data_IF_290465303484
#
_entry.id   IF_290465303484
#
_cell.length_a   1.000
_cell.length_b   1.000
_cell.length_c   1.000
_cell.angle_alpha   90.00
_cell.angle_beta   90.00
_cell.angle_gamma   90.00
#
_symmetry.space_group_name_H-M   'P 1'
#
loop_
_entity.id
_entity.type
_entity.pdbx_description
1 polymer ?
#
# COMPACT_ATOMS: atom_id res chain seq x y z
N UNK A 1 -0.59 -30.60 42.25
CA UNK A 1 -0.39 -29.32 41.99
C UNK A 1 0.65 -29.33 40.40
N UNK A 2 0.02 -29.79 39.43
CA UNK A 2 0.56 -29.59 38.23
C UNK A 2 0.31 -29.64 36.73
N UNK A 3 -0.73 -29.12 36.93
CA UNK A 3 -1.86 -28.66 35.89
C UNK A 3 -1.69 -27.74 35.30
N UNK A 4 -1.62 -26.63 35.85
CA UNK A 4 -1.41 -24.93 36.21
C UNK A 4 -0.37 -24.75 35.06
N UNK A 5 1.01 -25.16 34.66
CA UNK A 5 2.00 -24.81 34.07
C UNK A 5 1.77 -25.55 32.81
N UNK A 6 1.58 -26.57 32.61
CA UNK A 6 0.76 -26.91 31.12
C UNK A 6 -0.11 -26.19 30.62
N UNK A 7 -1.69 -25.67 30.83
CA UNK A 7 -2.22 -24.89 30.66
C UNK A 7 -1.46 -23.52 30.63
N UNK A 8 -0.66 -22.27 31.11
CA UNK A 8 -0.39 -21.34 31.05
C UNK A 8 0.32 -21.54 29.56
N UNK A 9 1.39 -22.72 30.04
CA UNK A 9 2.23 -22.71 28.27
C UNK A 9 1.79 -22.71 26.94
N UNK A 10 0.20 -23.47 27.09
CA UNK A 10 -0.76 -23.62 26.03
C UNK A 10 -1.52 -22.11 25.98
N UNK A 11 -1.99 -21.71 26.89
CA UNK A 11 -2.58 -20.15 26.45
C UNK A 11 -1.61 -18.77 26.02
N UNK A 12 -0.17 -19.16 26.32
CA UNK A 12 0.64 -18.31 26.08
C UNK A 12 1.42 -18.58 24.34
N UNK A 13 1.33 -19.64 24.13
CA UNK A 13 1.51 -20.26 22.76
C UNK A 13 0.17 -19.71 21.77
N UNK A 14 -0.73 -19.77 22.51
CA UNK A 14 -1.92 -19.57 21.66
C UNK A 14 -2.08 -17.97 21.40
N UNK A 15 -1.75 -17.04 22.71
CA UNK A 15 -1.67 -15.49 22.60
C UNK A 15 -0.84 -15.29 21.42
N UNK A 16 0.34 -15.86 21.23
CA UNK A 16 1.54 -15.70 20.68
C UNK A 16 1.19 -16.09 19.44
N UNK A 17 0.42 -17.16 19.36
CA UNK A 17 0.14 -17.58 17.92
C UNK A 17 -0.82 -16.62 17.05
N UNK A 18 -1.88 -15.82 17.65
CA UNK A 18 -2.95 -15.26 17.62
C UNK A 18 -2.66 -14.46 17.08
N UNK A 19 -1.57 -13.36 17.87
CA UNK A 19 -1.16 -12.26 17.44
C UNK A 19 -0.09 -12.06 16.58
N UNK A 20 0.86 -13.35 15.96
CA UNK A 20 1.70 -13.41 15.07
C UNK A 20 0.61 -13.78 13.85
N UNK A 21 -0.60 -14.57 13.85
CA UNK A 21 -1.11 -14.46 12.68
C UNK A 21 -2.03 -12.82 12.59
N UNK A 22 -2.66 -11.81 13.46
CA UNK A 22 -2.73 -10.66 13.22
C UNK A 22 -1.54 -10.68 12.28
N UNK A 23 -0.35 -10.07 12.74
CA UNK A 23 0.75 -9.22 12.22
C UNK A 23 0.55 -9.92 10.56
N UNK A 24 0.55 -10.80 10.38
CA UNK A 24 0.30 -11.58 8.57
C UNK A 24 -0.47 -11.51 7.87
N UNK A 25 -1.30 -10.78 8.59
CA UNK A 25 -2.91 -10.24 7.79
C UNK A 25 -2.81 -8.45 7.34
N UNK A 26 -1.40 -7.69 7.78
CA UNK A 26 -1.65 -6.40 7.50
C UNK A 26 -0.90 -6.83 6.14
N UNK A 27 -2.21 -5.75 5.13
CA UNK A 27 -1.64 -5.33 3.65
C UNK A 27 -0.41 -5.05 3.60
N UNK A 28 0.63 -5.63 3.41
CA UNK A 28 2.01 -5.04 2.48
C UNK A 28 1.28 -4.34 1.36
N UNK A 29 2.26 -3.27 1.91
CA UNK A 29 1.72 -1.51 1.04
C UNK A 29 1.74 -2.50 -1.01
N UNK A 30 0.63 -2.52 -1.95
CA UNK A 30 1.30 -2.95 -2.90
C UNK A 30 1.98 -1.80 -3.74
N UNK A 31 2.81 -2.83 -4.53
CA UNK A 31 3.86 -2.42 -4.85
C UNK A 31 3.21 -1.34 -6.10
N UNK A 32 3.80 -0.03 -5.86
CA UNK A 32 3.22 1.10 -6.63
C UNK A 32 3.54 0.67 -7.92
N UNK A 33 2.47 0.00 -9.03
CA UNK A 33 2.93 -0.38 -10.55
C UNK A 33 2.62 1.18 -10.79
N UNK A 34 3.65 2.30 -10.92
CA UNK A 34 3.17 3.44 -11.38
C UNK A 34 1.56 3.41 -11.96
N UNK A 35 1.27 4.74 -11.77
CA UNK A 35 -0.67 4.64 -12.11
C UNK A 35 -0.75 4.99 -13.23
N UNK A 36 0.30 5.34 -14.14
CA UNK A 36 0.51 5.84 -15.44
C UNK A 36 1.43 5.27 -16.45
N UNK A 37 0.85 4.76 -17.81
CA UNK A 37 1.92 4.14 -18.38
C UNK A 37 3.32 5.16 -19.23
N UNK A 38 3.14 6.45 -18.88
CA UNK A 38 3.34 7.31 -19.58
C UNK A 38 4.76 7.81 -18.49
N UNK A 39 4.52 7.61 -17.02
CA UNK A 39 5.25 8.68 -16.24
C UNK A 39 6.79 7.82 -15.56
N UNK A 40 6.70 6.16 -16.00
CA UNK A 40 7.49 5.49 -16.04
C UNK A 40 9.04 6.40 -15.99
N UNK A 41 9.63 6.59 -14.69
CA UNK A 41 11.26 6.94 -15.48
C UNK A 41 11.05 8.42 -15.52
N UNK A 42 9.92 9.15 -15.69
CA UNK A 42 9.93 10.72 -15.35
C UNK A 42 10.11 11.04 -14.49
N UNK A 43 10.85 12.35 -14.42
CA UNK A 43 11.27 13.23 -13.35
C UNK A 43 10.23 13.26 -12.25
N UNK A 44 8.91 13.88 -12.72
CA UNK A 44 7.96 13.99 -11.63
C UNK A 44 6.62 12.80 -11.33
N UNK A 45 7.35 11.24 -11.90
CA UNK A 45 6.40 9.86 -11.38
C UNK A 45 5.84 10.05 -10.16
N UNK A 46 6.82 10.62 -9.09
CA UNK A 46 6.71 10.19 -7.85
C UNK A 46 5.85 11.25 -7.05
N UNK A 47 5.43 13.18 -7.71
CA UNK A 47 4.92 13.90 -7.85
C UNK A 47 3.38 13.71 -8.35
N UNK A 48 3.23 12.93 -9.73
CA UNK A 48 1.93 12.19 -9.92
C UNK A 48 1.11 11.51 -9.61
N UNK A 49 1.95 10.73 -8.90
CA UNK A 49 1.30 9.57 -7.90
C UNK A 49 0.90 10.07 -6.69
N UNK A 50 1.66 11.07 -5.98
CA UNK A 50 1.13 11.75 -4.93
C UNK A 50 -0.11 12.59 -4.97
N UNK A 51 -0.16 13.28 -6.52
CA UNK A 51 -1.42 14.22 -6.64
C UNK A 51 -2.43 13.42 -7.17
N UNK A 52 -2.19 12.23 -7.52
CA UNK A 52 -3.83 11.35 -8.01
C UNK A 52 -4.14 10.38 -6.69
N UNK A 53 -3.46 9.94 -5.93
CA UNK A 53 -3.77 9.73 -4.31
C UNK A 53 -4.33 10.66 -3.49
N UNK A 54 -3.54 11.68 -3.49
CA UNK A 54 -4.96 12.92 -2.53
C UNK A 54 -6.27 13.49 -4.05
N UNK A 55 -6.43 13.08 -5.20
CA UNK A 55 -7.61 13.47 -5.94
C UNK A 55 -7.23 14.58 -6.26
N UNK A 56 -5.75 15.49 -6.53
CA UNK A 56 -5.90 16.89 -7.03
C UNK A 56 -5.48 16.92 -8.49
N UNK A 57 -4.89 15.61 -9.26
CA UNK A 57 -4.74 15.17 -10.63
C UNK A 57 -5.96 13.62 -10.71
N UNK A 58 -6.32 13.33 -11.87
CA UNK A 58 -6.69 12.65 -12.35
C UNK A 58 -6.17 12.54 -13.92
N UNK A 59 -5.74 10.95 -14.58
CA UNK A 59 -4.93 10.77 -15.88
C UNK A 59 -6.59 10.38 -16.87
N UNK A 60 -5.86 9.98 -17.78
CA UNK A 60 -7.08 9.52 -19.14
C UNK A 60 -7.46 8.71 -19.30
N UNK A 61 -8.64 8.43 -19.85
CA UNK A 61 -9.31 6.84 -19.92
C UNK A 61 -8.18 5.81 -20.19
N UNK A 62 -7.56 6.03 -21.55
CA UNK A 62 -6.17 5.19 -22.06
C UNK A 62 -5.17 4.99 -21.36
N UNK A 63 -4.85 4.57 -19.59
CA UNK A 63 -4.00 4.93 -18.84
C UNK A 63 -2.97 6.03 -19.01
N UNK A 64 -3.28 7.40 -19.67
CA UNK A 64 -2.35 8.21 -19.77
C UNK A 64 -2.11 9.36 -18.51
N UNK A 65 -1.04 9.85 -18.35
CA UNK A 65 -1.38 10.97 -17.63
C UNK A 65 -0.99 12.57 -18.77
N UNK A 66 -0.01 12.40 -19.70
CA UNK A 66 0.67 12.78 -19.84
C UNK A 66 1.62 14.37 -19.20
N UNK A 67 2.42 13.68 -18.76
CA UNK A 67 3.30 15.19 -18.03
C UNK A 67 3.71 15.84 -18.83
N UNK A 68 4.31 15.63 -20.02
CA UNK A 68 4.14 17.02 -20.95
C UNK A 68 3.52 17.60 -21.51
N UNK A 69 2.34 17.44 -21.40
CA UNK A 69 1.61 18.03 -22.38
C UNK A 69 1.29 19.46 -21.18
N UNK A 70 1.22 20.39 -22.33
CA UNK A 70 0.94 21.72 -21.80
C UNK A 70 -0.41 21.87 -21.65
N UNK A 71 -0.92 22.62 -20.71
CA UNK A 71 -2.74 22.98 -20.01
C UNK A 71 -2.66 24.43 -20.00
N UNK A 72 -4.10 24.73 -20.25
CA UNK A 72 -4.12 26.16 -20.78
C UNK A 72 -4.95 26.45 -18.91
N UNK A 73 -4.83 27.50 -18.74
CA UNK A 73 -6.15 27.59 -17.54
C UNK A 73 -6.99 28.23 -18.03
N UNK A 74 -7.87 27.92 -17.77
CA UNK A 74 -9.78 28.39 -18.34
C UNK A 74 -10.20 29.63 -17.22
#
# INVERSE_FOLDING_TARGET
MGKNRRSVIQIVSLTTLLFFLMVMTMPTGALAAGTFNDTAGHWAEDQIETAVEKGYASGYPDGSFKPDQNITRA
#
